data_IF_770881864623
#
_entry.id   IF_770881864623
#
_cell.length_a   1.000
_cell.length_b   1.000
_cell.length_c   1.000
_cell.angle_alpha   90.00
_cell.angle_beta   90.00
_cell.angle_gamma   90.00
#
_symmetry.space_group_name_H-M   'P 1'
#
loop_
_entity.id
_entity.type
_entity.pdbx_description
1 polymer ?
#
# COMPACT_ATOMS: atom_id res chain seq x y z
N UNK A 1 -26.67 -15.91 -11.43
CA UNK A 1 -26.91 -16.37 -10.04
C UNK A 1 -26.53 -17.51 -9.45
N UNK A 2 -27.14 -18.69 -10.24
CA UNK A 2 -26.95 -20.10 -10.32
C UNK A 2 -25.60 -20.64 -9.94
N UNK A 3 -24.79 -20.53 -10.53
CA UNK A 3 -23.72 -20.65 -10.83
C UNK A 3 -22.18 -20.00 -10.00
N UNK A 4 -23.06 -18.37 -9.81
CA UNK A 4 -22.25 -17.81 -8.70
C UNK A 4 -22.29 -18.34 -7.71
N UNK A 5 -23.48 -18.70 -7.08
CA UNK A 5 -23.75 -19.66 -5.40
C UNK A 5 -23.40 -20.91 -5.38
N UNK A 6 -23.38 -21.13 -6.87
CA UNK A 6 -22.76 -22.73 -6.43
C UNK A 6 -21.12 -22.65 -6.28
N UNK A 7 -20.09 -21.70 -6.91
CA UNK A 7 -19.55 -21.84 -6.97
C UNK A 7 -18.63 -20.86 -5.34
N UNK A 8 -19.81 -19.96 -4.86
CA UNK A 8 -19.44 -19.31 -3.86
C UNK A 8 -19.35 -20.58 -2.46
N UNK A 9 -20.10 -21.09 -2.54
CA UNK A 9 -20.26 -22.55 -1.79
C UNK A 9 -19.33 -23.59 -2.22
N UNK A 10 -18.69 -23.76 -3.16
CA UNK A 10 -18.28 -24.52 -3.04
C UNK A 10 -16.59 -24.09 -2.60
N UNK A 11 -16.08 -22.61 -2.67
CA UNK A 11 -15.17 -22.04 -1.94
C UNK A 11 -15.38 -21.75 -0.66
N UNK A 12 -16.30 -21.60 0.30
CA UNK A 12 -16.66 -21.38 1.66
C UNK A 12 -16.56 -22.64 2.11
N UNK A 13 -16.81 -23.80 1.29
CA UNK A 13 -16.53 -25.31 1.83
C UNK A 13 -15.33 -25.71 2.06
N UNK A 14 -14.74 -25.08 1.20
CA UNK A 14 -12.64 -25.72 1.47
C UNK A 14 -12.02 -24.36 2.15
N UNK A 15 -12.58 -23.25 2.12
CA UNK A 15 -11.68 -21.94 2.82
C UNK A 15 -12.55 -21.56 4.11
N UNK A 16 -13.51 -21.65 4.57
CA UNK A 16 -14.13 -21.44 5.72
C UNK A 16 -15.34 -22.49 6.35
N UNK A 17 -15.17 -23.72 5.83
CA UNK A 17 -16.29 -24.56 6.65
C UNK A 17 -16.59 -24.46 7.87
N UNK A 18 -16.06 -23.87 8.50
CA UNK A 18 -17.49 -23.37 9.80
C UNK A 18 -18.54 -22.83 9.55
N UNK A 19 -18.10 -21.95 8.43
CA UNK A 19 -19.61 -20.79 7.67
C UNK A 19 -20.52 -21.45 7.23
N UNK A 20 -19.92 -22.59 6.32
CA UNK A 20 -21.38 -23.80 5.86
C UNK A 20 -22.11 -24.52 6.87
N UNK A 21 -21.75 -24.64 7.90
CA UNK A 21 -22.41 -25.62 9.13
C UNK A 21 -23.70 -24.41 10.08
N UNK A 22 -22.72 -22.96 9.42
CA UNK A 22 -23.84 -21.74 10.07
C UNK A 22 -25.27 -21.64 9.35
N UNK A 23 -25.26 -21.72 7.70
CA UNK A 23 -26.24 -21.22 6.84
C UNK A 23 -27.23 -22.35 7.01
N UNK A 24 -28.60 -21.58 7.14
CA UNK A 24 -29.68 -22.08 6.82
C UNK A 24 -30.11 -23.33 5.86
N UNK A 25 -31.38 -23.64 5.88
CA UNK A 25 -31.32 -24.03 3.97
C UNK A 25 -32.67 -23.17 3.48
N UNK A 26 -31.80 -23.09 2.51
CA UNK A 26 -33.07 -22.13 1.55
C UNK A 26 -34.21 -22.62 1.30
N UNK A 27 -35.15 -21.56 1.07
CA UNK A 27 -36.45 -21.67 1.52
C UNK A 27 -37.32 -21.75 0.09
N UNK A 28 -38.34 -22.07 0.13
CA UNK A 28 -39.62 -22.52 -0.63
C UNK A 28 -39.71 -21.19 -1.43
N UNK A 29 -40.30 -21.30 -2.95
CA UNK A 29 -40.86 -20.17 -3.41
C UNK A 29 -42.28 -19.90 -2.62
N UNK A 30 -42.88 -20.86 -2.24
CA UNK A 30 -44.23 -19.89 -1.12
C UNK A 30 -43.66 -18.96 -0.14
N UNK A 31 -42.76 -19.57 0.73
CA UNK A 31 -41.61 -18.44 1.69
C UNK A 31 -41.55 -17.33 1.18
N UNK A 32 -40.82 -17.45 0.20
CA UNK A 32 -40.40 -16.22 -1.02
C UNK A 32 -41.70 -15.18 -0.98
N UNK A 33 -43.06 -15.77 -1.37
CA UNK A 33 -44.44 -15.19 -1.76
C UNK A 33 -44.90 -14.51 -0.62
N UNK A 34 -44.76 -15.65 -0.08
CA UNK A 34 -45.65 -14.55 1.70
C UNK A 34 -44.51 -13.93 2.14
N UNK A 35 -43.28 -13.78 2.07
CA UNK A 35 -42.05 -12.85 2.53
C UNK A 35 -42.62 -11.59 1.75
N UNK A 36 -42.13 -12.05 0.22
CA UNK A 36 -42.53 -10.43 -0.44
C UNK A 36 -43.87 -9.68 -0.34
N UNK A 37 -45.21 -10.36 -0.02
CA UNK A 37 -46.33 -9.97 0.30
C UNK A 37 -46.55 -9.37 1.76
N UNK A 38 -45.85 -9.69 2.57
CA UNK A 38 -45.81 -9.17 3.79
C UNK A 38 -45.24 -7.71 4.10
N UNK A 39 -44.16 -7.94 3.22
CA UNK A 39 -43.47 -6.29 3.02
C UNK A 39 -43.70 -5.55 2.43
N UNK A 40 -44.72 -6.04 1.54
CA UNK A 40 -45.49 -4.97 0.02
C UNK A 40 -44.31 -4.80 -1.07
N UNK A 41 -43.22 -5.71 -1.32
CA UNK A 41 -41.98 -5.64 -2.38
C UNK A 41 -41.77 -6.79 -3.23
N UNK A 42 -40.75 -6.43 -4.22
CA UNK A 42 -40.58 -6.99 -4.89
C UNK A 42 -39.21 -7.72 -5.10
N UNK A 43 -38.60 -8.98 -4.14
CA UNK A 43 -37.26 -8.83 -4.97
C UNK A 43 -36.89 -9.90 -6.39
N UNK A 44 -35.82 -9.34 -6.21
CA UNK A 44 -34.90 -9.23 -7.85
C UNK A 44 -34.88 -10.66 -7.85
N UNK A 45 -34.75 -11.64 -9.05
CA UNK A 45 -34.98 -12.58 -9.25
C UNK A 45 -33.73 -13.67 -8.71
N UNK A 46 -32.18 -12.99 -8.91
CA UNK A 46 -31.26 -13.60 -8.09
C UNK A 46 -31.14 -13.35 -6.57
N UNK A 47 -31.92 -12.42 -5.99
CA UNK A 47 -31.78 -12.67 -4.71
C UNK A 47 -32.45 -13.65 -4.25
N UNK A 48 -33.54 -13.68 -4.75
CA UNK A 48 -34.88 -15.24 -4.74
C UNK A 48 -34.20 -16.52 -5.12
N UNK A 49 -33.17 -16.43 -5.80
CA UNK A 49 -32.60 -17.66 -6.77
C UNK A 49 -31.27 -17.71 -5.05
N UNK A 50 -30.92 -17.18 -4.41
CA UNK A 50 -29.85 -17.01 -3.05
C UNK A 50 -30.76 -17.63 -1.89
N UNK A 51 -31.35 -16.91 -1.55
CA UNK A 51 -32.53 -17.33 -0.29
C UNK A 51 -33.11 -18.56 -0.60
N UNK A 52 -33.27 -18.96 -1.89
CA UNK A 52 -33.75 -20.41 -2.58
C UNK A 52 -32.46 -21.59 -2.00
N UNK A 53 -31.13 -21.43 -1.89
CA UNK A 53 -29.83 -22.09 -1.93
C UNK A 53 -30.02 -21.97 -0.19
N UNK A 54 -29.75 -20.86 0.39
CA UNK A 54 -29.24 -20.77 1.82
C UNK A 54 -30.17 -19.91 2.59
N UNK A 55 -30.84 -19.61 3.29
CA UNK A 55 -31.60 -19.04 4.12
C UNK A 55 -31.26 -18.09 5.31
N UNK A 56 -29.77 -17.13 5.09
CA UNK A 56 -29.15 -16.79 6.10
C UNK A 56 -28.41 -17.15 6.91
N UNK A 57 -28.06 -17.46 8.27
CA UNK A 57 -27.49 -17.91 9.48
C UNK A 57 -28.52 -18.51 10.32
N UNK A 58 -28.20 -19.64 11.06
CA UNK A 58 -28.83 -19.80 12.46
C UNK A 58 -28.38 -18.89 13.28
N UNK A 59 -29.61 -18.97 13.88
CA UNK A 59 -29.41 -17.98 15.41
C UNK A 59 -28.58 -19.05 16.28
N UNK A 60 -27.75 -18.79 17.18
CA UNK A 60 -26.98 -19.85 17.89
C UNK A 60 -26.01 -19.40 19.11
N UNK A 61 -25.69 -19.11 20.00
CA UNK A 61 -24.34 -19.04 20.68
C UNK A 61 -23.07 -18.92 20.58
N UNK A 62 -22.46 -19.64 19.62
CA UNK A 62 -21.64 -19.83 18.84
C UNK A 62 -21.13 -18.73 17.86
N UNK A 63 -20.50 -17.77 18.23
CA UNK A 63 -20.58 -16.27 16.98
C UNK A 63 -19.54 -16.59 15.68
N UNK A 64 -20.45 -17.54 15.05
CA UNK A 64 -20.21 -17.73 13.14
C UNK A 64 -20.96 -16.71 12.68
N UNK A 65 -19.84 -15.48 12.35
CA UNK A 65 -19.85 -14.38 11.75
C UNK A 65 -20.18 -14.59 10.31
N UNK A 66 -21.06 -13.84 9.12
CA UNK A 66 -20.78 -14.16 7.48
C UNK A 66 -19.14 -13.26 7.08
N UNK A 67 -19.45 -12.00 7.48
CA UNK A 67 -18.41 -10.90 7.08
C UNK A 67 -18.37 -9.80 8.18
N UNK A 68 -17.26 -10.20 8.42
CA UNK A 68 -16.61 -8.45 9.67
C UNK A 68 -17.55 -8.59 10.55
N UNK A 69 -17.79 -9.48 11.38
CA UNK A 69 -18.54 -9.55 12.18
C UNK A 69 -20.27 -9.64 12.10
N UNK A 70 -20.72 -9.24 10.67
CA UNK A 70 -22.08 -8.92 10.16
C UNK A 70 -22.97 -10.60 10.25
N UNK A 71 -23.81 -10.91 10.83
CA UNK A 71 -24.53 -12.06 10.32
C UNK A 71 -25.13 -12.24 9.06
N UNK A 72 -25.20 -12.81 8.60
CA UNK A 72 -26.38 -12.81 7.68
C UNK A 72 -27.96 -13.34 7.84
N UNK A 73 -28.41 -12.39 7.56
CA UNK A 73 -30.23 -12.34 7.80
C UNK A 73 -31.21 -13.38 7.40
N UNK A 74 -31.33 -14.07 7.91
CA UNK A 74 -32.64 -15.28 7.20
C UNK A 74 -34.32 -14.21 7.05
N UNK A 75 -34.87 -14.58 6.27
CA UNK A 75 -36.00 -13.56 5.11
C UNK A 75 -36.93 -13.48 6.21
N UNK A 76 -37.41 -14.55 7.02
CA UNK A 76 -37.78 -14.38 8.52
C UNK A 76 -38.00 -13.24 9.48
N UNK A 77 -36.55 -13.08 9.47
CA UNK A 77 -35.87 -12.32 10.88
C UNK A 77 -35.71 -11.02 10.16
N UNK A 78 -35.67 -10.87 8.75
CA UNK A 78 -35.47 -9.32 8.04
C UNK A 78 -36.42 -7.83 8.66
N UNK A 79 -37.71 -8.27 8.99
CA UNK A 79 -39.11 -7.16 9.45
C UNK A 79 -38.45 -6.67 10.66
N UNK A 80 -37.79 -7.58 11.99
CA UNK A 80 -37.42 -7.54 13.04
C UNK A 80 -35.53 -6.52 13.49
N UNK A 81 -35.52 -6.78 12.13
CA UNK A 81 -34.16 -6.18 11.74
C UNK A 81 -34.52 -4.60 11.35
N UNK A 82 -34.98 -4.85 10.63
CA UNK A 82 -35.79 -3.50 10.23
C UNK A 82 -36.46 -2.67 10.84
N UNK A 83 -37.03 -3.01 12.52
CA UNK A 83 -37.99 -2.37 13.24
C UNK A 83 -36.71 -1.98 14.49
N UNK A 84 -35.83 -2.89 14.65
CA UNK A 84 -34.52 -2.22 15.40
C UNK A 84 -33.71 -1.59 15.28
N UNK A 85 -33.21 -0.86 14.00
CA UNK A 85 -32.84 0.12 12.97
C UNK A 85 -33.54 0.68 12.65
N UNK A 86 -35.18 0.94 12.80
CA UNK A 86 -36.04 2.09 12.94
C UNK A 86 -35.83 2.82 14.67
N UNK A 87 -35.96 1.78 15.90
CA UNK A 87 -35.97 1.97 16.94
C UNK A 87 -34.91 3.02 17.30
N UNK A 88 -33.57 2.25 17.00
CA UNK A 88 -32.40 2.87 17.04
C UNK A 88 -32.72 4.81 16.65
N UNK A 89 -32.84 4.64 15.21
CA UNK A 89 -33.28 6.18 14.62
C UNK A 89 -34.09 6.99 15.42
N UNK A 90 -34.91 6.45 15.69
CA UNK A 90 -36.60 7.12 16.57
C UNK A 90 -35.63 7.45 17.69
N UNK A 91 -34.62 7.20 19.01
CA UNK A 91 -33.69 7.69 19.96
C UNK A 91 -33.43 9.24 19.58
N UNK A 92 -32.74 9.42 18.36
CA UNK A 92 -32.55 10.46 17.70
C UNK A 92 -33.39 11.53 17.19
N UNK A 93 -33.39 12.79 17.68
CA UNK A 93 -33.92 14.19 17.82
C UNK A 93 -34.15 14.50 15.85
N UNK A 94 -35.32 14.29 15.35
CA UNK A 94 -36.36 15.08 14.29
C UNK A 94 -34.90 14.18 13.08
N UNK A 95 -34.68 12.43 13.44
CA UNK A 95 -34.00 11.82 12.21
C UNK A 95 -33.95 11.93 11.10
N UNK A 96 -35.80 11.67 10.95
CA UNK A 96 -36.13 11.97 9.27
C UNK A 96 -35.98 13.04 8.46
N UNK A 97 -35.25 14.48 8.96
CA UNK A 97 -35.05 15.57 8.28
C UNK A 97 -33.49 16.11 8.20
N UNK A 98 -32.51 14.75 9.36
CA UNK A 98 -31.44 14.80 8.69
C UNK A 98 -31.00 14.04 7.30
N UNK A 99 -29.63 14.38 7.20
CA UNK A 99 -29.34 14.08 5.75
C UNK A 99 -27.54 14.09 6.02
N UNK A 100 -27.07 13.05 5.26
CA UNK A 100 -25.80 13.15 4.97
C UNK A 100 -25.08 14.22 4.26
N UNK A 101 -24.06 15.18 4.21
CA UNK A 101 -23.61 15.66 3.68
C UNK A 101 -23.54 15.72 1.64
N UNK A 102 -23.55 16.57 0.78
CA UNK A 102 -24.00 15.79 -0.30
C UNK A 102 -22.41 15.91 -1.07
N UNK A 103 -21.48 16.78 -0.90
CA UNK A 103 -20.22 16.29 -1.39
C UNK A 103 -19.58 15.34 -1.00
N UNK A 104 -19.40 15.00 0.32
CA UNK A 104 -19.47 13.40 0.77
C UNK A 104 -20.08 12.48 -0.02
N UNK A 105 -21.41 12.54 -0.85
CA UNK A 105 -22.00 11.40 -1.02
C UNK A 105 -21.79 11.55 -2.48
N UNK A 106 -21.67 12.64 -2.80
CA UNK A 106 -20.80 12.43 -4.44
C UNK A 106 -19.42 11.57 -4.93
N UNK A 107 -18.93 11.95 -3.65
CA UNK A 107 -17.32 11.68 -3.54
C UNK A 107 -17.48 9.96 -3.28
N UNK A 108 -18.30 10.04 -2.43
CA UNK A 108 -18.97 8.63 -2.14
C UNK A 108 -19.52 7.74 -3.38
N UNK A 109 -19.87 8.52 -4.35
CA UNK A 109 -20.07 7.83 -5.59
C UNK A 109 -21.67 7.70 -5.62
N UNK A 110 -22.26 7.80 -4.42
CA UNK A 110 -23.78 7.18 -4.02
C UNK A 110 -24.97 8.44 -4.30
N UNK A 111 -24.43 9.77 -4.24
CA UNK A 111 -25.39 11.28 -4.73
C UNK A 111 -26.37 10.76 -5.79
N UNK A 112 -27.75 11.00 -6.13
CA UNK A 112 -28.62 10.51 -6.66
C UNK A 112 -28.43 9.05 -7.08
N UNK A 113 -27.60 8.30 -6.35
CA UNK A 113 -27.96 6.76 -6.52
C UNK A 113 -28.91 5.98 -5.84
N UNK A 114 -28.22 6.60 -4.12
CA UNK A 114 -28.99 5.91 -3.40
C UNK A 114 -29.93 7.24 -2.77
N UNK A 115 -31.21 7.12 -1.80
CA UNK A 115 -31.87 8.06 -1.27
C UNK A 115 -31.14 8.63 -0.44
N UNK A 116 -30.69 10.24 0.01
CA UNK A 116 -29.97 10.74 1.00
C UNK A 116 -30.52 10.65 2.56
N UNK A 117 -30.94 9.66 3.16
CA UNK A 117 -31.82 9.24 4.13
C UNK A 117 -31.18 7.86 4.74
N UNK A 118 -31.60 8.03 6.23
CA UNK A 118 -31.05 6.96 7.62
C UNK A 118 -31.66 5.59 7.11
N UNK A 119 -33.00 5.98 6.71
CA UNK A 119 -34.03 4.60 6.35
C UNK A 119 -34.64 4.34 5.42
N UNK A 120 -34.91 3.39 4.74
CA UNK A 120 -36.42 3.08 3.63
C UNK A 120 -36.12 1.51 4.32
N UNK A 121 -37.98 1.23 4.24
CA UNK A 121 -38.41 0.32 4.38
C UNK A 121 -38.73 -0.59 3.44
N UNK A 122 -37.94 -0.14 2.01
CA UNK A 122 -37.75 -0.91 1.10
C UNK A 122 -36.22 -1.24 0.58
N UNK A 123 -35.30 -0.49 1.90
CA UNK A 123 -34.07 -0.80 2.10
C UNK A 123 -33.94 -2.34 2.72
N UNK A 124 -33.75 -3.89 2.08
CA UNK A 124 -34.03 -4.77 2.66
C UNK A 124 -32.71 -5.91 3.16
N UNK A 125 -32.36 -5.34 4.72
CA UNK A 125 -30.84 -5.80 5.51
C UNK A 125 -30.98 -7.38 5.28
N UNK A 126 -29.41 -7.66 4.60
CA UNK A 126 -29.29 -9.06 4.47
C UNK A 126 -27.89 -9.33 5.18
N UNK A 127 -27.47 -8.62 6.06
CA UNK A 127 -25.89 -8.78 6.44
C UNK A 127 -26.21 -7.55 7.85
N UNK A 128 -25.89 -7.77 9.09
CA UNK A 128 -26.21 -7.02 10.03
C UNK A 128 -25.57 -7.54 11.44
N UNK A 129 -25.17 -6.42 12.21
CA UNK A 129 -24.40 -6.86 13.29
C UNK A 129 -25.73 -5.87 14.14
N UNK A 130 -26.95 -4.95 14.53
CA UNK A 130 -27.18 -4.57 14.85
C UNK A 130 -26.76 -3.27 14.66
N UNK A 131 -25.69 -2.69 14.36
CA UNK A 131 -25.40 -1.45 14.01
C UNK A 131 -25.05 -1.03 12.64
N UNK A 132 -24.22 -1.62 12.37
CA UNK A 132 -23.91 -1.57 10.56
C UNK A 132 -25.21 -2.71 9.62
N UNK A 133 -25.47 -2.11 8.59
CA UNK A 133 -26.73 -2.76 7.82
C UNK A 133 -26.49 -3.11 6.44
N UNK A 134 -25.79 -4.44 5.65
CA UNK A 134 -26.01 -4.36 4.74
C UNK A 134 -27.37 -4.31 4.06
N UNK A 135 -27.47 -3.38 3.10
CA UNK A 135 -29.00 -3.46 2.47
C UNK A 135 -29.23 -3.84 0.98
N UNK A 136 -30.62 -4.63 0.31
CA UNK A 136 -30.50 -5.02 -0.86
C UNK A 136 -31.72 -3.38 -1.80
N UNK A 137 -31.45 -2.29 -2.06
CA UNK A 137 -32.16 -1.26 -2.27
C UNK A 137 -33.38 -1.50 -3.65
N UNK A 138 -34.78 -1.77 -2.88
CA UNK A 138 -35.85 -1.60 -3.75
C UNK A 138 -36.17 -0.59 -4.30
N UNK A 139 -36.06 0.52 -3.65
CA UNK A 139 -36.24 1.98 -4.16
C UNK A 139 -35.22 2.92 -4.29
N UNK A 140 -34.44 2.53 -5.26
CA UNK A 140 -33.27 3.61 -5.63
C UNK A 140 -33.16 4.97 -5.46
N UNK A 141 -33.20 6.00 -5.79
CA UNK A 141 -32.95 7.18 -6.41
C UNK A 141 -32.60 7.61 -7.84
N UNK A 142 -32.88 8.69 -8.49
CA UNK A 142 -33.35 8.83 -9.76
C UNK A 142 -32.73 8.11 -10.73
N UNK A 143 -30.95 8.00 -10.41
CA UNK A 143 -29.73 7.36 -11.35
C UNK A 143 -29.51 6.19 -10.71
N UNK A 144 -30.19 5.15 -9.62
CA UNK A 144 -29.85 4.22 -9.03
C UNK A 144 -30.71 3.10 -9.66
N UNK A 145 -30.08 1.67 -9.24
CA UNK A 145 -30.37 0.83 -10.14
C UNK A 145 -31.39 -0.23 -9.01
N UNK A 146 -32.69 -1.08 -9.16
CA UNK A 146 -33.10 -1.40 -8.32
C UNK A 146 -32.33 -2.91 -7.93
N UNK A 147 -31.88 -2.96 -6.62
CA UNK A 147 -31.26 -4.50 -6.44
C UNK A 147 -30.29 -3.82 -6.28
N UNK A 148 -29.38 -2.88 -5.99
CA UNK A 148 -27.89 -2.21 -5.51
C UNK A 148 -27.85 -2.35 -4.35
N UNK A 149 -26.74 -2.84 -4.15
CA UNK A 149 -26.09 -3.11 -2.34
C UNK A 149 -25.46 -1.89 -1.86
N UNK A 150 -25.93 -1.34 -0.86
CA UNK A 150 -25.90 -0.19 -0.51
C UNK A 150 -25.41 -0.63 1.05
N UNK A 151 -24.92 0.21 2.08
CA UNK A 151 -24.48 -0.58 3.23
C UNK A 151 -24.81 1.26 4.06
N UNK A 152 -25.17 1.07 5.42
CA UNK A 152 -25.08 2.02 6.09
C UNK A 152 -24.50 1.40 8.03
N UNK A 153 -23.30 2.24 8.11
CA UNK A 153 -23.06 2.46 9.44
C UNK A 153 -24.03 3.39 10.59
N UNK A 154 -24.53 3.17 11.80
CA UNK A 154 -24.92 3.81 12.33
C UNK A 154 -24.35 4.53 13.94
N UNK A 155 -23.52 5.43 14.00
CA UNK A 155 -22.94 6.24 14.90
C UNK A 155 -24.21 6.89 15.69
N UNK A 156 -24.71 6.26 16.47
CA UNK A 156 -26.57 7.04 17.13
C UNK A 156 -25.81 8.10 18.41
N UNK A 157 -24.97 8.13 18.95
CA UNK A 157 -24.02 8.80 19.63
C UNK A 157 -23.84 10.55 19.08
N UNK A 158 -23.92 10.44 17.72
CA UNK A 158 -23.61 11.57 16.30
C UNK A 158 -23.92 10.91 15.21
N UNK A 159 -25.30 10.81 15.01
CA UNK A 159 -25.82 10.93 14.22
C UNK A 159 -24.48 11.37 12.54
N UNK A 160 -24.78 12.20 13.01
CA UNK A 160 -24.03 12.90 11.36
C UNK A 160 -22.46 12.34 11.21
N UNK A 161 -21.83 11.73 12.14
CA UNK A 161 -20.78 10.21 11.97
C UNK A 161 -21.13 8.95 11.47
N UNK A 162 -22.39 9.08 11.15
CA UNK A 162 -22.57 7.59 10.35
C UNK A 162 -22.39 7.74 9.22
N UNK A 163 -21.88 6.62 8.52
CA UNK A 163 -21.52 6.08 7.00
C UNK A 163 -22.40 5.56 6.24
N UNK A 164 -22.60 5.96 5.23
CA UNK A 164 -23.11 5.16 4.09
C UNK A 164 -22.52 5.11 2.74
N UNK A 165 -22.33 4.24 2.03
CA UNK A 165 -22.00 3.82 1.07
C UNK A 165 -23.09 2.50 -0.06
N UNK A 166 -22.21 3.27 -0.84
CA UNK A 166 -22.98 2.16 -2.26
C UNK A 166 -21.65 0.69 -2.68
N UNK A 167 -21.83 -0.32 -2.63
CA UNK A 167 -20.87 -1.21 -2.84
C UNK A 167 -21.03 -1.89 -4.47
N UNK A 168 -22.44 -2.36 -4.70
CA UNK A 168 -22.95 -3.03 -6.23
C UNK A 168 -23.75 -2.98 -6.73
N UNK A 169 -23.98 -2.70 -7.92
CA UNK A 169 -25.08 -2.92 -8.74
C UNK A 169 -25.79 -3.71 -8.56
N UNK A 170 -25.93 -4.89 -8.18
CA UNK A 170 -26.40 -6.26 -8.33
C UNK A 170 -26.02 -7.13 -6.89
N UNK A 171 -26.97 -8.19 -6.34
CA UNK A 171 -27.00 -9.11 -5.24
C UNK A 171 -25.76 -10.23 -6.16
N UNK A 172 -25.84 -10.48 -7.62
CA UNK A 172 -24.95 -11.47 -8.20
C UNK A 172 -23.48 -10.57 -8.16
N UNK A 173 -23.03 -9.46 -8.70
CA UNK A 173 -21.89 -8.81 -8.66
C UNK A 173 -21.29 -8.75 -6.76
N UNK A 174 -21.72 -8.47 -6.06
CA UNK A 174 -21.39 -8.79 -4.64
C UNK A 174 -21.02 -9.77 -4.56
N UNK A 175 -21.74 -10.93 -4.52
CA UNK A 175 -21.46 -12.25 -4.60
C UNK A 175 -20.16 -12.81 -5.41
N UNK A 176 -19.97 -12.53 -6.80
CA UNK A 176 -19.32 -12.55 -7.68
C UNK A 176 -17.56 -12.23 -6.49
N UNK A 177 -17.71 -11.01 -7.02
CA UNK A 177 -16.36 -10.27 -5.89
C UNK A 177 -16.22 -10.70 -4.46
N UNK A 178 -17.13 -11.05 -3.87
CA UNK A 178 -16.78 -11.26 -2.16
C UNK A 178 -15.82 -12.89 -2.71
N UNK A 179 -16.46 -13.75 -3.54
CA UNK A 179 -15.78 -14.85 -3.75
C UNK A 179 -14.83 -15.00 -4.58
N UNK A 180 -14.48 -13.94 -5.54
CA UNK A 180 -13.44 -13.75 -5.79
C UNK A 180 -12.18 -13.09 -4.87
N UNK A 181 -12.23 -12.26 -4.00
CA UNK A 181 -11.32 -11.83 -3.14
C UNK A 181 -11.12 -12.76 -2.42
N UNK A 182 -12.33 -14.11 -1.57
CA UNK A 182 -12.09 -15.14 -0.71
C UNK A 182 -10.97 -15.90 -1.92
N UNK A 183 -10.88 -16.33 -2.97
CA UNK A 183 -10.29 -17.29 -4.08
C UNK A 183 -9.07 -16.49 -3.65
N UNK A 184 -8.65 -15.23 -3.89
CA UNK A 184 -7.48 -14.59 -3.55
C UNK A 184 -6.66 -14.23 -2.28
N UNK A 185 -7.58 -14.86 -1.26
CA UNK A 185 -6.80 -14.24 -0.02
C UNK A 185 -6.96 -13.12 0.27
N UNK A 186 -8.24 -12.23 -0.23
CA UNK A 186 -7.69 -10.71 0.10
C UNK A 186 -8.86 -10.72 1.46
N UNK A 187 -9.68 -11.69 1.17
CA UNK A 187 -11.11 -12.24 2.06
C UNK A 187 -10.50 -13.33 2.29
N UNK A 188 -10.11 -13.58 4.35
CA UNK A 188 -10.59 -15.08 4.91
C UNK A 188 -11.06 -15.50 5.69
N UNK A 189 -11.17 -16.67 6.30
CA UNK A 189 -11.81 -17.18 7.65
C UNK A 189 -11.19 -16.80 8.66
N UNK A 190 -11.17 -15.70 9.41
CA UNK A 190 -10.87 -16.25 10.78
C UNK A 190 -10.51 -16.91 11.81
N UNK A 191 -10.41 -17.78 12.38
CA UNK A 191 -10.73 -18.89 13.14
C UNK A 191 -10.39 -17.80 14.59
N UNK A 192 -9.73 -16.99 15.36
CA UNK A 192 -10.23 -15.86 16.10
C UNK A 192 -11.40 -15.00 16.64
N UNK A 193 -11.36 -14.30 15.67
CA UNK A 193 -12.99 -13.31 14.99
C UNK A 193 -14.31 -14.44 14.71
N UNK A 194 -13.93 -15.85 14.13
CA UNK A 194 -15.24 -16.32 13.41
C UNK A 194 -15.67 -16.16 12.50
N UNK A 195 -15.21 -14.75 11.91
CA UNK A 195 -15.61 -14.42 10.72
C UNK A 195 -14.99 -14.73 9.38
N UNK A 196 -15.56 -14.39 8.15
CA UNK A 196 -14.63 -13.67 6.85
C UNK A 196 -14.34 -12.26 7.67
N UNK A 197 -13.41 -11.88 6.93
CA UNK A 197 -12.63 -10.97 7.79
C UNK A 197 -11.77 -10.36 6.20
N UNK A 198 -11.84 -8.98 5.79
CA UNK A 198 -11.08 -8.07 4.65
C UNK A 198 -9.12 -8.70 5.69
N UNK A 199 -8.57 -9.33 4.76
CA UNK A 199 -7.07 -8.87 5.08
C UNK A 199 -6.53 -7.24 5.15
N UNK A 200 -7.29 -6.59 4.74
CA UNK A 200 -7.14 -5.03 4.89
C UNK A 200 -8.00 -4.81 5.74
N UNK A 201 -7.84 -5.11 6.96
CA UNK A 201 -8.93 -4.18 8.17
C UNK A 201 -7.97 -2.91 8.39
N UNK A 202 -8.51 -2.09 8.21
CA UNK A 202 -7.74 -0.62 9.00
C UNK A 202 -7.89 -0.59 10.92
N UNK A 203 -7.50 -1.25 11.17
CA UNK A 203 -6.82 -0.97 12.65
C UNK A 203 -6.03 0.13 12.80
N UNK A 204 -6.72 1.33 13.13
CA UNK A 204 -5.83 2.50 13.78
C UNK A 204 -5.40 1.98 15.27
N UNK A 205 -3.78 2.14 15.39
CA UNK A 205 -3.22 1.84 16.16
C UNK A 205 -2.09 0.46 16.76
N UNK A 206 -2.11 -0.64 15.53
CA UNK A 206 -1.28 -1.47 15.70
C UNK A 206 -0.68 -2.39 14.23
N UNK A 207 0.55 -2.10 13.81
CA UNK A 207 1.03 -2.94 12.79
C UNK A 207 0.09 -3.10 11.69
N UNK A 208 -0.04 -2.87 10.37
CA UNK A 208 -0.32 -3.54 9.34
C UNK A 208 0.91 -4.57 8.97
N UNK A 209 0.70 -5.68 8.98
CA UNK A 209 1.48 -6.74 8.66
C UNK A 209 1.40 -6.09 6.73
N UNK A 210 2.68 -5.70 6.55
CA UNK A 210 3.47 -5.41 5.34
C UNK A 210 3.10 -6.76 4.37
N UNK A 211 2.08 -6.92 3.91
CA UNK A 211 2.26 -8.33 2.98
C UNK A 211 3.56 -7.59 1.87
N UNK A 212 3.82 -6.49 1.53
CA UNK A 212 4.66 -6.69 0.81
C UNK A 212 6.24 -6.14 1.27
N UNK A 213 6.40 -6.60 2.75
CA UNK A 213 7.76 -6.55 3.21
C UNK A 213 8.65 -7.82 2.68
N UNK A 214 9.45 -7.24 2.13
CA UNK A 214 10.63 -8.39 1.55
C UNK A 214 10.95 -9.07 2.59
N UNK A 215 11.36 -10.42 2.52
CA UNK A 215 11.75 -11.16 3.68
C UNK A 215 13.34 -12.17 2.90
N UNK A 216 14.16 -11.73 4.21
CA UNK A 216 15.84 -12.42 3.53
C UNK A 216 15.67 -13.21 3.56
N UNK A 217 16.85 -13.84 2.10
CA UNK A 217 16.76 -15.32 1.69
C UNK A 217 17.39 -15.93 3.16
N UNK A 218 18.32 -15.10 3.61
CA UNK A 218 19.34 -15.33 4.97
C UNK A 218 19.84 -14.05 5.39
N UNK A 219 20.28 -14.08 6.67
CA UNK A 219 20.79 -13.36 7.81
C UNK A 219 22.74 -13.69 7.40
N UNK A 220 23.42 -12.38 7.16
CA UNK A 220 24.87 -12.97 6.77
C UNK A 220 25.40 -12.77 8.52
N UNK A 221 26.60 -13.37 8.90
CA UNK A 221 27.38 -13.37 9.96
C UNK A 221 27.66 -12.39 10.48
N UNK A 222 27.99 -11.02 9.85
CA UNK A 222 28.18 -9.89 10.43
C UNK A 222 26.48 -8.85 10.51
N UNK A 223 25.19 -10.06 10.68
CA UNK A 223 24.39 -9.09 10.61
C UNK A 223 23.14 -8.65 9.55
N UNK A 224 23.82 -8.73 8.27
CA UNK A 224 23.16 -8.15 7.24
C UNK A 224 21.79 -9.12 6.77
N UNK A 225 21.08 -8.61 6.56
CA UNK A 225 19.28 -9.21 5.99
C UNK A 225 19.96 -9.27 4.32
N UNK A 226 20.28 -10.50 3.62
CA UNK A 226 20.29 -10.57 2.17
C UNK A 226 19.37 -10.74 1.19
N UNK A 227 18.96 -10.27 -0.09
CA UNK A 227 18.10 -10.37 -0.58
C UNK A 227 18.31 -10.64 -2.21
N UNK A 228 17.91 -11.95 -2.57
CA UNK A 228 17.90 -12.72 -4.35
C UNK A 228 17.31 -11.82 -4.98
N UNK A 229 17.29 -11.40 -5.84
CA UNK A 229 16.13 -10.71 -6.65
C UNK A 229 16.64 -11.25 -8.11
N UNK A 230 15.07 -11.58 -9.08
CA UNK A 230 15.33 -12.41 -9.89
C UNK A 230 13.88 -12.19 -10.77
N UNK A 231 14.01 -12.06 -12.01
CA UNK A 231 12.86 -11.74 -13.48
C UNK A 231 11.13 -12.35 -12.40
N UNK A 232 11.24 -13.26 -11.41
CA UNK A 232 10.26 -13.43 -10.77
C UNK A 232 9.46 -12.27 -10.08
N UNK A 233 10.65 -11.46 -9.55
CA UNK A 233 10.45 -10.81 -8.21
C UNK A 233 9.89 -9.46 -8.85
N UNK A 234 10.21 -9.33 -9.95
CA UNK A 234 10.09 -7.76 -11.04
C UNK A 234 8.65 -7.36 -11.01
N UNK A 235 7.88 -6.97 -10.51
CA UNK A 235 7.06 -5.57 -10.66
C UNK A 235 6.60 -5.58 -12.38
N UNK A 236 5.25 -5.69 -12.66
CA UNK A 236 4.94 -4.84 -14.06
C UNK A 236 5.35 -3.73 -14.88
N UNK A 237 5.26 -3.44 -15.69
CA UNK A 237 5.68 -2.27 -16.29
C UNK A 237 4.24 -1.39 -15.69
N UNK A 238 4.63 -0.29 -14.96
CA UNK A 238 3.65 0.91 -14.87
C UNK A 238 4.34 2.16 -14.84
N UNK A 239 3.91 2.80 -15.92
CA UNK A 239 3.81 4.72 -16.13
C UNK A 239 3.58 4.81 -14.58
N UNK A 240 3.94 5.96 -13.96
CA UNK A 240 4.34 6.48 -12.85
C UNK A 240 2.78 7.86 -13.05
N UNK A 241 1.82 7.77 -11.99
CA UNK A 241 1.12 8.58 -12.19
C UNK A 241 0.86 10.15 -11.69
N UNK A 242 2.09 10.24 -10.94
CA UNK A 242 2.49 11.01 -10.23
C UNK A 242 4.02 11.98 -10.31
N UNK A 243 4.54 12.62 -10.77
CA UNK A 243 5.87 12.84 -10.71
C UNK A 243 6.14 14.13 -10.03
N UNK A 244 7.52 14.19 -9.64
CA UNK A 244 8.23 15.20 -9.00
C UNK A 244 7.26 15.82 -7.99
N UNK A 245 6.54 14.63 -7.28
CA UNK A 245 6.23 15.81 -5.74
C UNK A 245 7.18 16.34 -5.13
N UNK A 246 7.83 16.16 -4.43
CA UNK A 246 8.63 16.44 -3.50
C UNK A 246 9.76 17.34 -4.01
N UNK A 247 9.89 17.53 -5.28
CA UNK A 247 11.15 17.95 -6.38
C UNK A 247 11.52 19.52 -5.74
N UNK A 248 10.46 20.36 -5.42
CA UNK A 248 10.53 21.67 -4.75
C UNK A 248 11.34 21.54 -3.63
N UNK A 249 10.32 21.26 -2.63
CA UNK A 249 10.93 20.61 -1.46
C UNK A 249 12.78 20.45 -1.11
N UNK A 250 12.99 19.44 -1.69
CA UNK A 250 14.07 18.80 -1.87
C UNK A 250 15.00 19.42 -2.25
N UNK A 251 15.03 20.17 -3.55
CA UNK A 251 16.00 21.02 -4.24
C UNK A 251 15.95 22.11 -3.17
N UNK A 252 15.14 23.04 -2.54
CA UNK A 252 15.19 23.96 -1.16
C UNK A 252 16.05 23.10 -0.46
N UNK A 253 16.38 22.18 -0.02
CA UNK A 253 17.27 21.53 0.74
C UNK A 253 18.22 20.98 0.50
N UNK A 254 18.50 20.73 -0.21
CA UNK A 254 20.10 20.57 -1.33
C UNK A 254 20.66 22.34 -1.41
N UNK A 255 19.83 23.34 -1.63
CA UNK A 255 20.16 25.13 -1.76
C UNK A 255 20.75 25.19 -0.72
N UNK A 256 19.75 24.91 0.62
CA UNK A 256 20.07 25.46 1.76
C UNK A 256 21.13 25.16 2.86
N UNK A 257 21.80 23.53 2.22
CA UNK A 257 22.68 23.17 3.10
C UNK A 257 24.05 22.32 2.04
N UNK A 258 23.35 22.18 0.87
CA UNK A 258 24.89 21.89 -0.07
C UNK A 258 25.47 22.85 -0.78
N UNK A 259 24.41 23.35 -1.31
CA UNK A 259 24.86 24.69 -2.30
C UNK A 259 23.66 24.33 -3.67
N UNK A 260 24.06 25.84 -4.26
CA UNK A 260 23.24 26.39 -5.65
C UNK A 260 23.30 25.19 -6.65
N UNK A 261 22.24 24.96 -7.22
CA UNK A 261 21.58 24.10 -8.29
C UNK A 261 22.01 25.04 -9.81
N UNK A 262 22.54 24.13 -10.23
CA UNK A 262 23.24 24.26 -11.53
C UNK A 262 22.54 24.17 -12.79
N UNK A 263 21.86 22.64 -13.07
CA UNK A 263 20.99 21.58 -14.28
C UNK A 263 20.60 20.92 -13.57
N UNK A 264 19.32 20.32 -14.24
CA UNK A 264 19.12 19.61 -13.82
C UNK A 264 19.00 18.00 -15.16
N UNK A 265 19.46 16.96 -15.11
CA UNK A 265 18.76 15.78 -16.57
C UNK A 265 18.13 15.11 -16.32
N UNK A 266 17.28 15.29 -17.29
CA UNK A 266 15.64 14.46 -16.50
C UNK A 266 15.58 13.24 -17.29
N UNK A 267 14.93 12.70 -16.77
CA UNK A 267 14.28 11.14 -17.18
C UNK A 267 13.11 11.07 -18.65
N UNK A 268 14.31 10.59 -19.61
CA UNK A 268 13.41 11.05 -21.11
C UNK A 268 11.95 9.26 -20.54
N UNK A 269 11.83 8.08 -20.37
CA UNK A 269 11.28 7.53 -20.59
C UNK A 269 11.65 6.74 -19.11
N UNK A 270 9.91 6.86 -18.10
CA UNK A 270 10.10 6.53 -16.90
C UNK A 270 9.44 5.22 -16.89
N UNK A 271 9.68 4.58 -15.56
CA UNK A 271 8.70 3.33 -15.38
C UNK A 271 9.35 3.42 -14.10
N UNK A 272 7.73 2.69 -12.87
CA UNK A 272 7.58 2.83 -11.82
C UNK A 272 7.74 4.08 -11.49
N UNK A 273 8.85 5.02 -11.58
CA UNK A 273 8.63 6.55 -11.16
C UNK A 273 9.58 7.23 -12.12
N UNK A 274 9.27 8.79 -12.16
CA UNK A 274 9.87 9.45 -12.55
C UNK A 274 11.25 9.98 -12.06
N UNK A 275 12.91 9.66 -12.07
CA UNK A 275 13.95 9.75 -12.07
C UNK A 275 14.46 10.89 -12.81
N UNK A 276 14.67 12.38 -11.90
CA UNK A 276 15.62 13.52 -12.63
C UNK A 276 16.82 13.39 -11.47
N UNK A 277 17.71 13.48 -12.24
CA UNK A 277 19.19 13.93 -11.45
C UNK A 277 19.91 15.65 -11.81
N UNK A 278 19.64 15.77 -10.33
CA UNK A 278 20.29 17.81 -10.38
C UNK A 278 21.55 17.55 -10.12
N UNK A 279 22.73 18.26 -10.56
CA UNK A 279 23.75 18.55 -10.13
C UNK A 279 24.00 20.04 -9.62
N UNK A 280 25.05 19.98 -8.95
CA UNK A 280 25.67 21.06 -7.90
C UNK A 280 26.77 21.31 -8.35
N UNK A 281 27.66 22.36 -9.05
CA UNK A 281 29.11 22.30 -9.50
C UNK A 281 29.79 22.60 -8.37
N UNK A 282 31.24 22.38 -8.31
CA UNK A 282 32.23 22.46 -7.22
C UNK A 282 32.26 23.91 -7.27
N UNK A 283 32.67 24.46 -5.91
CA UNK A 283 33.78 25.71 -5.67
C UNK A 283 35.01 25.70 -5.02
N UNK A 284 35.44 26.56 -5.27
CA UNK A 284 36.63 26.82 -4.37
C UNK A 284 36.82 26.29 -3.12
N UNK A 285 35.43 26.23 -2.32
CA UNK A 285 35.39 26.13 -1.12
C UNK A 285 34.80 24.59 -0.71
N UNK A 286 34.06 24.05 -1.53
CA UNK A 286 33.67 22.55 -1.78
C UNK A 286 34.13 22.15 -3.17
N UNK A 287 35.64 21.68 -3.00
CA UNK A 287 36.17 21.02 -4.65
C UNK A 287 35.23 19.24 -4.73
N UNK A 288 33.98 19.50 -5.23
CA UNK A 288 33.87 18.27 -5.62
C UNK A 288 32.38 18.41 -6.20
N UNK A 289 31.90 17.90 -7.41
CA UNK A 289 30.47 18.30 -7.62
C UNK A 289 29.72 17.18 -6.71
N UNK A 290 28.20 17.43 -6.83
CA UNK A 290 27.27 16.75 -6.19
C UNK A 290 26.06 16.33 -7.51
N UNK A 291 25.66 15.16 -7.46
CA UNK A 291 24.77 15.05 -8.13
C UNK A 291 23.63 14.00 -7.57
N UNK A 292 22.29 14.56 -7.69
CA UNK A 292 21.29 13.74 -6.46
C UNK A 292 19.89 13.50 -7.12
N UNK A 293 19.07 13.02 -6.50
CA UNK A 293 17.62 12.18 -7.12
C UNK A 293 16.76 13.14 -6.59
N UNK A 294 15.53 13.15 -7.60
CA UNK A 294 14.33 13.47 -7.28
C UNK A 294 13.15 12.74 -8.08
N UNK A 295 12.42 12.54 -7.13
CA UNK A 295 10.97 11.85 -7.78
C UNK A 295 11.25 9.95 -6.84
N UNK A 296 12.32 9.42 -6.75
CA UNK A 296 12.39 8.33 -5.71
C UNK A 296 11.55 8.17 -4.71
N UNK A 297 11.38 9.39 -3.94
CA UNK A 297 10.60 9.72 -2.86
C UNK A 297 9.08 9.50 -3.52
N UNK A 298 8.56 9.73 -4.59
CA UNK A 298 7.47 9.93 -4.96
C UNK A 298 6.46 8.89 -4.46
N UNK A 299 7.11 7.61 -3.86
CA UNK A 299 5.92 6.49 -3.54
C UNK A 299 6.77 6.31 -2.29
N UNK A 300 6.44 5.32 -1.25
CA UNK A 300 7.02 5.00 -0.13
C UNK A 300 7.72 3.58 -0.67
N UNK A 301 8.98 3.34 -0.08
CA UNK A 301 9.41 1.97 -0.25
C UNK A 301 8.36 0.57 0.28
N UNK A 302 9.04 -0.34 0.07
CA UNK A 302 8.64 -1.66 0.61
C UNK A 302 9.28 -1.93 1.72
N UNK A 303 8.86 -1.29 2.59
CA UNK A 303 9.89 -1.95 4.42
C UNK A 303 9.58 -3.12 5.01
N UNK A 304 10.71 -3.79 5.53
CA UNK A 304 10.62 -5.09 6.08
C UNK A 304 9.77 -4.99 7.19
N UNK A 305 9.15 -6.30 8.01
CA UNK A 305 8.29 -6.43 8.88
C UNK A 305 9.27 -6.08 10.20
N UNK A 306 8.91 -5.49 11.66
CA UNK A 306 9.51 -5.11 12.77
C UNK A 306 10.47 -3.58 12.72
N UNK A 307 9.91 -3.08 11.69
CA UNK A 307 10.79 -1.72 11.67
C UNK A 307 10.03 -0.98 12.89
N UNK A 308 10.99 -0.58 13.96
CA UNK A 308 10.80 1.08 15.09
C UNK A 308 10.19 1.63 14.05
N UNK A 309 9.16 2.63 13.58
CA UNK A 309 8.53 3.58 13.14
C UNK A 309 8.86 3.40 11.74
N UNK A 310 8.16 2.70 10.75
CA UNK A 310 8.55 2.58 9.59
C UNK A 310 8.12 3.72 8.60
N UNK A 311 7.07 4.70 9.46
CA UNK A 311 7.21 6.12 8.49
C UNK A 311 8.40 6.87 8.03
N UNK A 312 9.14 6.49 9.02
CA UNK A 312 10.74 7.73 8.79
C UNK A 312 11.36 6.74 8.09
N UNK A 313 11.22 5.33 7.62
CA UNK A 313 12.00 5.06 6.43
C UNK A 313 11.42 4.74 5.30
N UNK A 314 10.43 5.26 5.35
CA UNK A 314 9.36 5.12 3.98
C UNK A 314 10.04 6.14 2.46
N UNK A 315 10.81 6.64 2.36
CA UNK A 315 10.44 7.43 1.43
C UNK A 315 12.70 7.68 1.81
N UNK A 316 13.04 8.02 0.38
CA UNK A 316 14.48 8.54 0.22
C UNK A 316 14.87 8.86 -0.81
N UNK A 317 16.09 9.67 -1.13
CA UNK A 317 16.83 9.97 -2.49
C UNK A 317 18.03 9.23 -2.35
N UNK A 318 18.64 9.88 -3.38
CA UNK A 318 20.17 9.46 -3.49
C UNK A 318 20.89 10.28 -4.25
N UNK A 319 22.20 10.60 -3.67
CA UNK A 319 23.26 11.01 -3.72
C UNK A 319 24.57 10.75 -3.94
N UNK A 320 25.46 11.28 -4.51
CA UNK A 320 27.16 11.20 -4.72
C UNK A 320 27.83 12.50 -5.32
N UNK A 321 28.92 12.70 -4.24
CA UNK A 321 30.00 13.69 -4.28
C UNK A 321 31.12 12.57 -5.44
N UNK A 322 31.53 13.43 -6.03
CA UNK A 322 31.93 13.35 -7.39
C UNK A 322 33.17 14.35 -7.42
N UNK A 323 34.82 13.83 -7.69
CA UNK A 323 35.59 14.93 -7.89
C UNK A 323 35.59 16.37 -8.83
N UNK A 324 35.84 17.12 -8.44
CA UNK A 324 35.90 18.49 -9.25
C UNK A 324 36.06 18.79 -10.16
N UNK A 325 37.01 17.63 -11.34
CA UNK A 325 37.29 17.51 -12.47
C UNK A 325 36.37 15.73 -13.20
N UNK A 326 35.85 15.90 -12.63
CA UNK A 326 34.50 14.69 -12.99
C UNK A 326 34.15 15.53 -14.39
N UNK A 327 34.15 14.37 -15.52
CA UNK A 327 33.66 14.75 -16.76
C UNK A 327 31.64 14.83 -16.39
N UNK A 328 31.21 15.85 -16.56
CA UNK A 328 29.68 16.11 -16.62
C UNK A 328 28.87 17.00 -17.59
N UNK A 329 28.74 16.10 -18.78
CA UNK A 329 27.22 16.78 -20.06
C UNK A 329 26.87 15.26 -20.17
N UNK A 330 25.73 15.83 -21.42
CA UNK A 330 25.73 14.64 -21.99
C UNK A 330 26.48 14.49 -23.37
N UNK A 331 27.63 15.02 -23.80
CA UNK A 331 28.42 14.24 -24.20
C UNK A 331 29.78 13.21 -23.59
N UNK A 332 29.50 14.24 -22.57
CA UNK A 332 30.36 12.91 -21.66
C UNK A 332 30.09 11.90 -20.79
N UNK A 333 28.59 11.45 -20.64
CA UNK A 333 27.86 10.52 -20.23
C UNK A 333 27.47 9.53 -21.22
N UNK A 334 28.10 9.79 -22.73
CA UNK A 334 28.37 8.57 -23.53
C UNK A 334 29.47 8.00 -23.58
N UNK A 335 30.42 8.14 -22.80
CA UNK A 335 31.27 7.17 -21.91
C UNK A 335 30.71 6.72 -20.71
N UNK A 336 30.68 5.48 -20.88
CA UNK A 336 30.23 4.59 -19.34
C UNK A 336 30.87 4.84 -18.19
N UNK A 337 32.38 4.90 -18.35
CA UNK A 337 33.72 5.45 -17.52
C UNK A 337 33.02 6.67 -16.76
N UNK A 338 32.47 7.49 -17.00
CA UNK A 338 31.96 8.81 -16.85
C UNK A 338 30.72 8.48 -16.25
N UNK A 339 29.64 7.90 -17.15
CA UNK A 339 28.19 7.66 -16.75
C UNK A 339 27.73 7.02 -15.92
N UNK A 340 28.44 5.80 -15.13
CA UNK A 340 28.35 5.21 -14.09
C UNK A 340 27.87 5.39 -12.90
N UNK A 341 27.96 6.74 -11.96
CA UNK A 341 27.67 6.99 -11.15
C UNK A 341 26.12 7.43 -11.39
N UNK A 342 25.67 8.27 -12.53
CA UNK A 342 24.61 8.59 -12.87
C UNK A 342 23.27 7.19 -13.18
N UNK A 343 23.94 6.35 -13.86
CA UNK A 343 23.87 4.92 -14.03
C UNK A 343 23.22 4.09 -12.64
N UNK A 344 23.88 4.12 -11.72
CA UNK A 344 24.05 3.71 -10.56
C UNK A 344 22.28 4.76 -9.53
N UNK A 345 22.75 5.81 -9.27
CA UNK A 345 21.50 6.58 -9.19
C UNK A 345 20.38 5.72 -9.39
N UNK A 346 20.05 6.09 -10.84
CA UNK A 346 18.78 5.68 -11.39
C UNK A 346 18.04 4.52 -11.58
N UNK A 347 19.62 3.72 -11.22
CA UNK A 347 19.45 2.42 -11.33
C UNK A 347 18.47 1.84 -9.62
N UNK A 348 19.41 2.15 -8.65
CA UNK A 348 18.84 2.12 -7.40
C UNK A 348 17.59 2.86 -6.96
N UNK A 349 17.27 4.06 -7.48
CA UNK A 349 16.38 4.91 -6.86
C UNK A 349 14.72 4.20 -7.54
N UNK A 350 15.25 3.92 -8.67
CA UNK A 350 14.03 2.54 -9.20
C UNK A 350 14.11 1.05 -8.71
N UNK A 351 14.82 0.07 -7.89
CA UNK A 351 15.04 -0.34 -7.77
C UNK A 351 13.63 -0.74 -6.77
N UNK A 352 13.16 -0.09 -5.51
CA UNK A 352 12.38 0.02 -4.40
C UNK A 352 11.03 -0.90 -5.57
N UNK A 353 10.92 -0.35 -6.32
CA UNK A 353 9.82 0.11 -6.82
C UNK A 353 9.61 -0.96 -8.17
N UNK A 354 10.66 -1.46 -8.47
CA UNK A 354 11.23 -2.70 -9.50
C UNK A 354 10.60 -3.88 -8.72
N UNK A 355 11.37 -4.02 -7.40
CA UNK A 355 11.40 -5.54 -6.98
C UNK A 355 10.52 -5.52 -5.72
N UNK A 356 9.39 -4.51 -5.48
CA UNK A 356 9.35 -4.47 -4.21
C UNK A 356 10.00 -4.52 -3.02
N UNK A 357 10.85 -3.64 -2.69
CA UNK A 357 12.01 -3.45 -2.04
C UNK A 357 11.84 -2.33 -1.41
N UNK A 358 13.51 -1.88 -0.33
CA UNK A 358 13.29 -0.50 -0.12
C UNK A 358 15.29 -0.60 0.19
N UNK A 359 15.48 0.78 0.38
CA UNK A 359 17.07 1.24 0.42
C UNK A 359 17.15 1.98 1.74
N UNK A 360 18.62 2.22 2.54
CA UNK A 360 18.58 2.71 3.60
C UNK A 360 19.96 2.24 3.85
N UNK A 361 20.40 3.15 5.17
CA UNK A 361 21.78 2.81 5.19
C UNK A 361 22.45 1.34 5.50
N UNK A 362 23.74 1.57 5.43
CA UNK A 362 24.41 -0.04 5.18
C UNK A 362 23.96 -1.23 4.30
N UNK A 363 23.25 -0.50 3.49
CA UNK A 363 22.89 -1.52 2.48
C UNK A 363 23.92 -1.74 1.13
N UNK A 364 24.21 -2.73 0.46
CA UNK A 364 25.52 -3.21 -0.52
C UNK A 364 24.61 -4.01 -1.63
N UNK A 365 24.97 -3.43 -2.81
CA UNK A 365 24.43 -3.46 -4.05
C UNK A 365 25.04 -4.11 -5.23
N UNK A 366 25.60 -5.21 -5.35
CA UNK A 366 26.72 -5.57 -5.70
C UNK A 366 26.68 -5.08 -7.76
N UNK A 367 27.18 -5.23 -8.90
CA UNK A 367 26.89 -5.01 -9.85
C UNK A 367 26.98 -6.66 -10.40
N UNK A 368 25.59 -6.73 -10.23
CA UNK A 368 25.22 -8.62 -11.19
C UNK A 368 25.59 -9.51 -9.74
N UNK A 369 25.26 -10.49 -10.15
CA UNK A 369 25.35 -11.95 -9.15
C UNK A 369 27.02 -12.27 -8.60
N UNK A 370 27.90 -11.87 -9.64
CA UNK A 370 28.89 -11.53 -9.52
C UNK A 370 30.27 -10.40 -9.05
N UNK A 371 29.70 -9.41 -8.75
CA UNK A 371 30.18 -8.28 -8.33
C UNK A 371 31.08 -7.94 -9.31
N UNK A 372 30.71 -7.65 -10.44
CA UNK A 372 31.78 -7.61 -12.09
C UNK A 372 31.88 -5.71 -11.74
N UNK A 373 33.15 -5.82 -11.93
CA UNK A 373 33.98 -4.57 -12.10
C UNK A 373 33.42 -3.14 -12.60
N UNK A 374 32.68 -2.17 -12.12
CA UNK A 374 32.03 -1.19 -12.29
C UNK A 374 32.71 -0.15 -13.16
N UNK A 375 32.46 0.02 -14.80
CA UNK A 375 32.91 0.69 -15.69
C UNK A 375 35.23 0.22 -15.60
N UNK A 376 35.64 1.50 -15.93
CA UNK A 376 37.19 1.00 -15.33
C UNK A 376 37.40 1.08 -14.20
N UNK A 377 36.81 0.62 -13.12
CA UNK A 377 37.40 1.05 -12.09
C UNK A 377 37.35 -1.38 -10.84
N UNK A 378 37.95 -1.22 -9.99
CA UNK A 378 38.13 -2.67 -9.50
C UNK A 378 37.14 -2.62 -8.47
N UNK A 379 36.16 -1.66 -8.80
CA UNK A 379 34.85 -1.68 -7.25
C UNK A 379 33.70 -2.46 -7.88
N UNK A 380 33.20 -3.25 -7.49
CA UNK A 380 31.80 -4.54 -7.79
C UNK A 380 30.93 -4.15 -6.76
N UNK A 381 30.54 -3.09 -5.99
CA UNK A 381 29.27 -2.98 -5.42
C UNK A 381 29.29 -1.25 -4.92
N UNK A 382 28.19 -0.74 -4.47
CA UNK A 382 27.70 0.51 -3.97
C UNK A 382 26.99 -0.05 -2.73
N UNK A 383 27.50 0.86 -1.82
CA UNK A 383 27.36 0.62 -0.74
C UNK A 383 26.15 2.29 0.15
N UNK A 384 24.93 2.07 0.53
CA UNK A 384 24.65 3.18 0.81
C UNK A 384 25.02 3.42 2.30
N UNK A 385 25.30 4.85 2.63
CA UNK A 385 25.42 6.16 3.57
C UNK A 385 24.52 7.15 3.27
N UNK A 386 24.08 8.13 4.57
CA UNK A 386 23.92 8.86 5.01
C UNK A 386 25.36 9.75 4.85
N UNK A 387 25.19 11.18 4.53
CA UNK A 387 26.48 11.72 4.18
C UNK A 387 27.12 12.29 5.36
N UNK A 388 27.43 11.50 6.01
CA UNK A 388 27.99 11.75 7.85
C UNK A 388 29.37 12.42 7.71
N UNK A 389 29.85 12.82 7.01
CA UNK A 389 31.19 13.98 6.67
C UNK A 389 30.94 14.91 6.05
N UNK A 390 30.09 14.93 4.80
CA UNK A 390 30.06 16.19 4.42
C UNK A 390 28.98 16.91 4.50
N UNK A 391 28.09 16.61 4.82
CA UNK A 391 26.52 17.43 5.08
C UNK A 391 26.66 17.40 6.69
N UNK A 392 25.90 18.87 7.12
CA UNK A 392 25.47 18.72 8.61
C UNK A 392 24.22 17.69 8.81
N UNK A 393 23.95 17.57 10.50
CA UNK A 393 22.89 16.95 10.75
C UNK A 393 21.74 16.94 10.30
N UNK A 394 21.32 18.42 10.16
CA UNK A 394 20.15 18.72 9.51
C UNK A 394 19.52 18.55 8.07
N UNK A 395 20.27 18.23 7.55
CA UNK A 395 20.62 17.87 6.01
C UNK A 395 19.77 16.57 5.97
N UNK A 396 20.37 15.39 6.77
CA UNK A 396 20.31 13.97 6.62
C UNK A 396 18.85 13.32 6.79
N UNK A 397 17.91 14.27 7.52
CA UNK A 397 16.41 14.11 6.86
C UNK A 397 15.84 15.50 6.19
N UNK A 398 14.73 15.49 5.53
CA UNK A 398 13.60 16.58 4.91
C UNK A 398 12.41 16.33 5.83
N UNK A 399 11.33 16.97 6.36
CA UNK A 399 10.19 16.99 6.83
C UNK A 399 9.62 17.91 5.58
N UNK A 400 8.95 17.04 5.09
CA UNK A 400 7.82 17.66 3.74
C UNK A 400 6.64 18.17 4.54
N UNK A 401 5.50 19.10 4.02
CA UNK A 401 4.92 19.43 4.31
C UNK A 401 3.80 18.83 4.42
N UNK A 402 3.47 17.88 3.96
CA UNK A 402 2.65 16.77 4.32
C UNK A 402 2.48 15.89 5.36
N UNK A 403 4.20 15.63 6.19
CA UNK A 403 4.45 15.23 7.30
C UNK A 403 5.38 13.77 6.80
N UNK A 404 5.71 13.97 5.66
CA UNK A 404 6.53 12.65 5.23
C UNK A 404 7.81 13.14 5.29
N UNK A 405 8.83 11.68 5.83
CA UNK A 405 10.08 12.31 5.95
C UNK A 405 11.22 11.34 5.03
N UNK A 406 12.06 12.25 4.03
CA UNK A 406 13.12 11.69 3.14
C UNK A 406 13.82 11.89 3.46
N UNK A 407 14.39 10.56 3.39
CA UNK A 407 16.13 10.29 4.24
C UNK A 407 16.89 10.50 2.91
N UNK A 408 18.50 11.50 2.83
CA UNK A 408 19.30 11.06 1.91
C UNK A 408 20.56 10.15 2.25
N UNK A 409 20.67 9.38 0.92
CA UNK A 409 22.00 8.16 0.97
C UNK A 409 22.76 8.45 0.09
N UNK A 410 24.16 8.69 0.71
CA UNK A 410 25.20 8.72 -0.31
C UNK A 410 25.76 7.30 -1.62
N UNK A 411 25.88 6.75 -2.54
CA UNK A 411 26.16 6.36 -3.22
C UNK A 411 28.04 5.85 -2.93
N UNK A 412 28.74 4.76 -2.23
CA UNK A 412 29.79 4.31 -2.31
C UNK A 412 30.13 3.23 -2.99
N UNK A 413 30.92 3.71 -4.19
CA UNK A 413 31.53 2.36 -4.63
C UNK A 413 32.86 1.66 -3.53
N UNK A 414 32.67 0.33 -3.77
CA UNK A 414 32.92 -0.49 -2.91
C UNK A 414 34.15 -1.55 -3.43
N UNK A 415 34.87 -2.10 -2.45
CA UNK A 415 35.43 -3.76 -3.46
C UNK A 415 34.44 -4.57 -3.36
N UNK A 416 34.81 -5.75 -3.74
CA UNK A 416 33.77 -6.81 -3.53
C UNK A 416 34.46 -7.38 -2.48
N UNK A 417 35.78 -7.36 -1.97
CA UNK A 417 35.97 -7.88 -0.52
C UNK A 417 35.59 -6.70 0.60
N UNK A 418 35.52 -5.77 0.32
CA UNK A 418 35.21 -4.56 1.26
C UNK A 418 33.37 -5.11 1.72
N UNK A 419 32.83 -5.54 0.54
CA UNK A 419 31.22 -6.04 0.76
C UNK A 419 31.73 -6.87 1.61
N UNK A 420 32.53 -7.93 1.23
CA UNK A 420 32.25 -9.36 2.01
C UNK A 420 33.18 -9.33 3.53
N UNK A 421 33.84 -8.49 3.79
CA UNK A 421 34.31 -7.70 5.01
C UNK A 421 32.74 -7.25 6.13
N UNK A 422 32.21 -6.70 5.20
CA UNK A 422 30.83 -6.07 5.97
C UNK A 422 30.05 -7.34 6.23
N UNK A 423 29.73 -7.77 5.52
CA UNK A 423 28.76 -9.48 5.34
C UNK A 423 29.21 -10.27 6.52
N UNK A 424 30.48 -10.54 6.85
CA UNK A 424 31.14 -11.37 7.90
C UNK A 424 31.35 -10.05 8.99
N UNK A 425 31.81 -9.07 9.17
CA UNK A 425 32.01 -8.77 10.64
C UNK A 425 30.74 -7.45 10.69
N UNK A 426 30.59 -7.00 9.86
CA UNK A 426 29.13 -5.73 9.71
C UNK A 426 30.21 -4.43 9.57
N UNK A 427 28.88 -3.16 9.65
CA UNK A 427 28.73 -2.19 8.71
C UNK A 427 29.88 -1.19 9.42
N UNK A 428 29.87 -1.41 10.82
CA UNK A 428 30.79 -0.63 11.54
C UNK A 428 32.39 -0.98 11.48
N UNK A 429 32.59 -2.16 11.24
CA UNK A 429 34.22 -2.71 10.94
C UNK A 429 34.65 -1.78 9.77
N UNK A 430 33.58 -2.31 8.46
CA UNK A 430 34.13 -1.30 7.21
C UNK A 430 34.61 0.25 7.24
N UNK A 431 33.23 1.11 8.26
CA UNK A 431 33.54 1.92 8.63
C UNK A 431 34.53 2.72 9.37
N UNK A 432 34.83 1.94 10.18
CA UNK A 432 36.33 2.14 10.51
C UNK A 432 37.39 2.36 9.99
N UNK A 433 37.45 1.39 9.04
CA UNK A 433 38.83 1.04 8.18
C UNK A 433 38.57 2.62 7.44
N UNK A 434 37.65 2.62 6.80
CA UNK A 434 37.46 4.09 6.09
C UNK A 434 37.90 5.25 6.97
N UNK A 435 37.44 5.25 8.17
CA UNK A 435 38.17 5.92 9.22
C UNK A 435 39.83 6.56 9.55
N UNK A 436 40.32 5.17 9.32
CA UNK A 436 41.59 4.81 9.36
C UNK A 436 42.51 5.39 8.03
N UNK A 437 41.77 4.85 6.91
CA UNK A 437 42.51 5.59 5.73
C UNK A 437 41.80 6.47 5.32
N UNK A 438 40.87 7.76 5.79
CA UNK A 438 40.75 8.89 5.21
C UNK A 438 39.76 8.88 4.34
N UNK A 439 39.01 7.87 3.82
CA UNK A 439 38.55 7.79 2.91
C UNK A 439 36.68 8.64 3.60
N UNK A 440 36.37 9.26 2.23
CA UNK A 440 35.20 10.39 2.34
C UNK A 440 33.86 10.08 1.79
N UNK A 441 33.08 10.64 1.31
CA UNK A 441 32.05 10.28 0.74
C UNK A 441 32.91 10.67 -1.03
N UNK A 442 33.92 12.02 -0.71
CA UNK A 442 33.54 12.08 -2.50
C UNK A 442 34.87 10.87 -3.31
N UNK A 443 34.27 10.57 -4.05
CA UNK A 443 34.73 9.32 -4.85
C UNK A 443 35.97 9.10 -5.34
N UNK A 444 36.82 8.37 -5.00
CA UNK A 444 38.02 8.61 -5.40
C UNK A 444 38.39 6.59 -6.05
N UNK A 445 38.34 6.44 -7.22
CA UNK A 445 38.42 5.53 -8.22
C UNK A 445 39.66 5.10 -8.19
N UNK A 446 40.77 5.92 -7.47
CA UNK A 446 42.10 4.94 -7.00
C UNK A 446 42.85 4.86 -5.18
N UNK A 447 41.57 5.16 -4.55
CA UNK A 447 41.70 4.79 -2.97
C UNK A 447 42.12 3.28 -3.46
N UNK A 448 42.84 2.62 -2.67
CA UNK A 448 43.19 1.48 -2.05
C UNK A 448 41.90 0.84 -1.43
N UNK A 449 41.71 -0.74 -1.51
CA UNK A 449 40.96 -1.54 -0.97
C UNK A 449 41.40 -1.61 0.48
N UNK A 450 40.74 -1.52 1.57
CA UNK A 450 40.89 -1.36 2.85
C UNK A 450 40.41 -2.77 3.30
N UNK A 451 40.12 -3.60 2.74
CA UNK A 451 40.02 -5.43 3.32
C UNK A 451 41.23 -6.29 2.67
N UNK A 452 42.24 -5.32 2.59
CA UNK A 452 43.51 -6.16 1.77
C UNK A 452 45.13 -5.79 2.49
#
# INVERSE_FOLDING_TARGET
MEKTVKRFLDVILDQATPLIASLNKGVSESQITEFEAEMGIALPAEVKQLYQTFNGQKEGENDVFFLDGLRFIPLEEIKRTQQHWLEQLQSVPNWQSLHFDKEEAIDMCWDEVLKNQFYNPKWIPFLSNGARFMFIDLDPDKEGVVGQIGEIDLVLDSIEDSFMDLHYDSMEDWLEFLTDDIEKGIVYYDNEMHSLIDAIDYNEEDDLPNIFAPTPDYVSEGGSNVYNYSEKDRSNFVLPDRTCVYMDEICDHFEKYIGKIDSVFHEILSEYVHIDVHWIKPTPETPYNVLFTTGMSDYPMYLPEGLENPNDYSHAELMVYLPADWPISDEAFKDDDNYWPVYFLKMIARFPHQYKTWMAEGHTIPNGPDAEPIANTDFGCILLMPPYLSAPQDFLKLHTKDGTIINFYCILPIYPEEMDLKLEEGVDELLNLFDENGISEVIDVHRKNVAL
#
